data_IF_832773021495
#
_entry.id   IF_832773021495
#
_cell.length_a   1.000
_cell.length_b   1.000
_cell.length_c   1.000
_cell.angle_alpha   90.00
_cell.angle_beta   90.00
_cell.angle_gamma   90.00
#
_symmetry.space_group_name_H-M   'P 1'
#
loop_
_entity.id
_entity.type
_entity.pdbx_description
1 polymer ?
#
# COMPACT_ATOMS: atom_id res chain seq x y z
N UNK A 1 -10.80 -11.23 18.33
CA UNK A 1 -10.24 -9.73 17.20
C UNK A 1 -9.48 -8.96 18.16
N UNK A 2 -10.02 -8.60 18.94
CA UNK A 2 -9.30 -7.56 20.04
C UNK A 2 -8.19 -7.73 20.80
N UNK A 3 -8.20 -9.18 21.10
CA UNK A 3 -6.50 -9.63 21.45
C UNK A 3 -5.58 -9.41 20.42
N UNK A 4 -6.02 -10.01 19.40
CA UNK A 4 -5.11 -9.60 17.77
C UNK A 4 -4.58 -8.35 17.89
N UNK A 5 -5.80 -7.12 17.59
CA UNK A 5 -5.79 -5.95 17.10
C UNK A 5 -4.51 -5.35 18.53
N UNK A 6 -4.34 -5.86 20.05
CA UNK A 6 -3.84 -5.14 20.67
C UNK A 6 -2.44 -6.04 20.48
N UNK A 7 -2.54 -7.09 20.18
CA UNK A 7 -1.24 -7.75 19.97
C UNK A 7 -0.18 -6.97 19.00
N UNK A 8 -1.58 -6.83 18.06
CA UNK A 8 -0.71 -6.11 16.55
C UNK A 8 -0.28 -4.40 17.16
N UNK A 9 -0.55 -3.85 17.57
CA UNK A 9 -0.66 -2.39 17.54
C UNK A 9 0.94 -2.38 18.85
N UNK A 10 0.70 -3.21 20.13
CA UNK A 10 1.78 -3.47 20.48
C UNK A 10 3.01 -4.20 19.81
N UNK A 11 2.72 -4.32 19.03
CA UNK A 11 4.18 -5.53 18.10
C UNK A 11 4.72 -3.77 17.20
N UNK A 12 3.66 -3.05 16.49
CA UNK A 12 4.03 -1.85 16.01
C UNK A 12 4.70 -0.46 16.97
N UNK A 13 4.31 -0.13 18.18
CA UNK A 13 5.06 0.37 19.17
C UNK A 13 6.60 -0.02 19.57
N UNK A 14 6.53 -1.23 19.77
CA UNK A 14 7.78 -2.03 19.66
C UNK A 14 8.72 -1.84 18.61
N UNK A 15 8.33 -2.02 17.29
CA UNK A 15 8.74 -1.64 15.94
C UNK A 15 9.20 -0.05 16.32
N UNK A 16 8.16 0.41 16.09
CA UNK A 16 8.36 2.05 15.66
C UNK A 16 7.67 2.88 16.88
N UNK A 17 7.84 4.24 17.40
CA UNK A 17 6.80 4.90 18.00
C UNK A 17 6.03 5.66 17.86
N UNK A 18 7.03 6.18 16.58
CA UNK A 18 7.21 7.92 15.71
C UNK A 18 6.64 7.56 14.14
N UNK A 19 5.94 7.48 13.86
CA UNK A 19 4.90 7.68 12.20
C UNK A 19 4.22 8.40 12.44
N UNK A 20 3.68 8.69 11.52
CA UNK A 20 2.31 9.99 10.68
C UNK A 20 1.73 9.26 9.93
N UNK A 21 2.09 8.29 9.04
CA UNK A 21 1.20 7.19 8.41
C UNK A 21 1.57 6.10 8.28
N UNK A 22 0.44 5.38 7.93
CA UNK A 22 -0.05 4.12 7.56
C UNK A 22 -0.62 3.10 7.11
N UNK A 23 -0.27 2.16 5.96
CA UNK A 23 -1.69 1.60 5.35
C UNK A 23 -2.13 0.39 6.16
N UNK A 24 -3.39 0.13 6.11
CA UNK A 24 -3.80 -0.87 6.62
C UNK A 24 -4.58 -1.82 5.18
N UNK A 25 -4.19 -3.26 5.19
CA UNK A 25 -4.32 -4.21 4.26
C UNK A 25 -4.86 -5.33 4.90
N UNK A 26 -6.57 -5.17 4.56
CA UNK A 26 -7.24 -6.34 5.46
C UNK A 26 -7.75 -7.22 4.33
N UNK A 27 -8.15 -8.16 4.98
CA UNK A 27 -8.53 -9.71 3.68
C UNK A 27 -8.59 -10.78 4.04
N UNK A 28 -9.48 -11.42 2.91
CA UNK A 28 -9.66 -12.99 3.18
C UNK A 28 -8.90 -13.93 2.16
N UNK A 29 -8.50 -15.19 1.89
CA UNK A 29 -8.20 -15.96 1.08
C UNK A 29 -8.28 -16.32 -0.13
N UNK A 30 -9.77 -15.48 -0.46
CA UNK A 30 -9.75 -15.76 -1.84
C UNK A 30 -10.64 -14.33 -2.67
N UNK A 31 -10.00 -12.83 -2.00
CA UNK A 31 -10.45 -11.94 -2.47
C UNK A 31 -9.27 -10.88 -2.19
N UNK A 32 -9.54 -9.63 -3.03
CA UNK A 32 -8.64 -8.76 -2.90
C UNK A 32 -8.90 -8.30 -1.85
N UNK A 33 -7.69 -7.57 -1.25
CA UNK A 33 -7.62 -7.04 0.17
C UNK A 33 -7.97 -5.44 0.02
N UNK A 34 -9.15 -5.15 1.15
CA UNK A 34 -9.21 -3.92 1.24
C UNK A 34 -8.11 -3.05 1.97
N UNK A 35 -7.60 -1.82 1.42
CA UNK A 35 -6.42 -1.31 1.38
C UNK A 35 -6.81 0.04 1.90
N UNK A 36 -6.26 0.39 2.77
CA UNK A 36 -6.28 2.28 3.17
C UNK A 36 -5.61 2.75 3.70
N UNK A 37 -5.27 3.90 3.85
CA UNK A 37 -4.30 4.78 4.48
C UNK A 37 -4.68 5.51 5.65
N UNK A 38 -4.33 5.73 7.02
CA UNK A 38 -4.74 6.36 7.92
C UNK A 38 -3.54 7.46 7.88
N UNK A 39 -3.62 8.67 7.72
CA UNK A 39 -2.53 9.77 7.65
C UNK A 39 -2.77 10.49 9.00
N UNK A 40 -3.27 9.98 10.44
CA UNK A 40 -3.25 10.40 11.43
C UNK A 40 -3.24 9.26 12.20
N UNK A 41 -1.88 8.66 13.31
CA UNK A 41 -1.92 7.56 13.75
C UNK A 41 -1.79 7.69 15.44
N UNK A 42 -1.91 8.78 15.61
CA UNK A 42 -2.22 8.86 17.52
C UNK A 42 -3.35 8.38 17.69
N UNK A 43 -4.48 7.63 17.32
CA UNK A 43 -5.60 6.73 17.63
C UNK A 43 -5.77 5.48 16.71
N UNK A 44 -4.15 4.93 16.29
CA UNK A 44 -4.03 3.69 15.72
C UNK A 44 -4.89 2.68 15.80
N UNK A 45 -5.61 2.34 17.36
CA UNK A 45 -5.76 0.95 17.82
C UNK A 45 -7.48 1.15 17.33
N UNK A 46 -7.90 2.80 17.53
CA UNK A 46 -9.40 3.14 17.01
C UNK A 46 -9.53 2.67 15.35
N UNK A 47 -8.84 3.56 14.95
CA UNK A 47 -8.71 3.85 13.40
C UNK A 47 -8.87 1.97 12.35
N UNK A 48 -8.04 1.57 13.29
CA UNK A 48 -8.01 0.30 13.12
C UNK A 48 -9.28 -0.82 13.32
N UNK A 49 -9.60 -0.76 13.87
CA UNK A 49 -11.23 -1.20 14.54
C UNK A 49 -12.17 -0.81 13.98
N UNK A 50 -11.86 0.60 13.38
CA UNK A 50 -12.98 1.61 12.53
C UNK A 50 -12.98 0.77 10.95
N UNK A 51 -11.81 0.22 10.84
CA UNK A 51 -12.14 -0.07 8.89
C UNK A 51 -12.47 -1.61 9.04
N UNK A 52 -11.39 -2.67 10.11
CA UNK A 52 -12.32 -3.99 10.20
C UNK A 52 -13.78 -3.99 10.39
N UNK A 53 -14.02 -3.28 11.25
CA UNK A 53 -15.71 -2.92 11.55
C UNK A 53 -16.73 -2.33 10.34
N UNK A 54 -15.78 -1.77 9.07
CA UNK A 54 -16.62 -1.29 7.87
C UNK A 54 -16.39 -2.73 6.76
N UNK A 55 -15.46 -3.21 7.12
CA UNK A 55 -15.08 -4.14 6.05
C UNK A 55 -15.70 -5.15 6.41
N UNK A 56 -16.62 -5.53 7.86
CA UNK A 56 -17.02 -6.70 8.64
C UNK A 56 -18.48 -6.39 8.20
N UNK A 57 -19.14 -5.15 7.84
CA UNK A 57 -20.50 -4.43 7.34
C UNK A 57 -20.21 -5.26 5.83
N UNK A 58 -19.13 -4.45 4.93
CA UNK A 58 -19.33 -5.05 3.50
C UNK A 58 -19.53 -6.66 3.32
N UNK A 59 -18.36 -7.32 4.28
CA UNK A 59 -18.15 -8.86 3.67
C UNK A 59 -18.90 -10.00 4.51
N UNK A 60 -19.56 -9.83 5.41
CA UNK A 60 -20.47 -9.92 6.57
C UNK A 60 -19.47 -11.04 7.32
N UNK A 61 -18.38 -10.88 7.17
CA UNK A 61 -17.13 -11.23 8.78
C UNK A 61 -15.91 -10.77 8.77
N UNK A 62 -15.06 -10.67 9.69
CA UNK A 62 -14.42 -10.37 9.84
C UNK A 62 -13.25 -11.09 9.26
N UNK A 63 -12.17 -10.12 8.83
CA UNK A 63 -11.06 -10.43 7.48
C UNK A 63 -10.32 -11.38 8.42
N UNK A 64 -9.47 -12.87 7.41
CA UNK A 64 -8.70 -13.52 8.12
C UNK A 64 -7.19 -13.44 8.30
N UNK A 65 -6.75 -11.84 7.45
CA UNK A 65 -5.68 -11.74 8.39
C UNK A 65 -5.55 -9.68 8.13
N UNK A 66 -4.90 -9.42 8.60
CA UNK A 66 -4.52 -8.07 9.09
C UNK A 66 -2.82 -7.42 8.51
N UNK A 67 -2.87 -6.46 7.84
CA UNK A 67 -1.43 -6.01 7.79
C UNK A 67 -0.98 -4.70 7.68
N UNK A 68 -0.32 -4.05 8.19
CA UNK A 68 0.13 -2.68 8.78
C UNK A 68 1.35 -2.62 8.16
N UNK A 69 1.38 -1.91 6.81
CA UNK A 69 2.46 -1.25 6.22
C UNK A 69 3.19 0.47 6.85
N UNK A 70 3.81 0.58 7.39
CA UNK A 70 4.24 1.97 7.87
C UNK A 70 5.09 2.55 7.59
N UNK A 71 5.02 3.94 6.65
CA UNK A 71 5.80 5.04 5.72
C UNK A 71 6.55 5.02 6.85
N UNK A 72 7.87 4.91 6.39
CA UNK A 72 9.32 5.21 7.16
C UNK A 72 10.06 6.40 6.66
N UNK A 73 10.06 6.86 5.21
CA UNK A 73 10.49 7.53 4.61
C UNK A 73 9.86 8.00 3.52
N UNK A 74 9.78 9.96 3.40
CA UNK A 74 8.97 10.26 2.23
C UNK A 74 9.91 11.01 1.46
N UNK A 75 10.24 10.73 -0.05
CA UNK A 75 10.72 12.03 -0.81
C UNK A 75 9.79 12.72 -1.69
N UNK A 76 10.25 13.53 -1.78
CA UNK A 76 9.32 14.61 -3.37
C UNK A 76 10.14 14.47 -4.30
N UNK A 77 9.84 13.83 -5.62
CA UNK A 77 10.67 13.91 -6.50
C UNK A 77 9.70 13.86 -7.91
N UNK A 78 10.21 14.77 -8.73
CA UNK A 78 9.36 14.50 -10.39
C UNK A 78 9.26 13.31 -10.74
N UNK A 79 7.83 13.62 -11.54
CA UNK A 79 7.60 12.54 -12.37
C UNK A 79 8.38 11.76 -12.79
N UNK A 80 9.00 12.60 -13.77
CA UNK A 80 10.06 11.94 -14.70
C UNK A 80 10.85 11.13 -13.85
N UNK A 81 11.74 11.28 -12.90
CA UNK A 81 12.42 10.80 -11.97
C UNK A 81 11.85 9.43 -11.29
N UNK A 82 10.61 9.61 -10.83
CA UNK A 82 9.75 8.08 -10.88
C UNK A 82 9.96 7.15 -12.04
N UNK A 83 9.11 7.71 -12.96
CA UNK A 83 9.53 7.15 -14.10
C UNK A 83 10.75 6.36 -14.61
N UNK A 84 11.79 7.35 -14.81
CA UNK A 84 13.23 6.67 -14.25
C UNK A 84 13.27 5.81 -13.65
N UNK A 85 13.30 5.87 -12.09
CA UNK A 85 13.46 4.78 -11.44
C UNK A 85 12.38 3.28 -11.93
N UNK A 86 11.17 3.44 -11.86
CA UNK A 86 10.71 2.32 -11.82
C UNK A 86 10.77 1.45 -13.68
N UNK A 87 11.64 2.23 -14.56
CA UNK A 87 12.05 1.54 -15.80
C UNK A 87 13.25 1.28 -15.16
N UNK A 88 13.90 1.58 -14.51
CA UNK A 88 15.47 1.36 -14.20
C UNK A 88 15.61 -0.38 -13.26
N UNK A 89 14.12 -0.29 -12.19
CA UNK A 89 14.31 -1.30 -11.64
C UNK A 89 14.38 -2.89 -12.47
N UNK A 90 14.33 -3.24 -11.71
CA UNK A 90 14.39 -4.69 -12.17
C UNK A 90 12.65 -5.54 -11.90
N UNK A 91 12.44 -5.83 -13.02
CA UNK A 91 10.62 -6.36 -13.74
C UNK A 91 10.54 -6.89 -12.42
N UNK A 92 9.57 -6.18 -12.02
CA UNK A 92 8.49 -6.52 -10.74
C UNK A 92 8.90 -6.21 -9.22
N UNK A 93 9.71 -5.60 -9.42
CA UNK A 93 11.12 -5.59 -7.86
C UNK A 93 10.98 -4.08 -7.55
N UNK A 94 10.11 -2.99 -8.03
CA UNK A 94 9.22 -1.90 -7.36
C UNK A 94 9.38 -2.04 -5.51
N UNK A 95 10.50 -1.46 -5.03
CA UNK A 95 10.23 -2.04 -3.67
C UNK A 95 9.86 -0.22 -2.50
N UNK A 96 9.08 0.54 -3.28
CA UNK A 96 8.53 1.64 -3.36
C UNK A 96 7.21 2.11 -3.36
N UNK A 97 6.30 2.59 -2.82
CA UNK A 97 5.28 3.19 -2.67
C UNK A 97 5.34 4.84 -3.48
N UNK A 98 3.88 4.81 -4.12
CA UNK A 98 4.30 6.47 -4.66
C UNK A 98 2.46 6.83 -5.05
N UNK A 99 3.04 7.92 -4.07
CA UNK A 99 1.80 8.90 -4.08
C UNK A 99 1.79 10.46 -5.58
N UNK A 100 0.53 10.00 -5.66
CA UNK A 100 0.77 11.16 -6.80
C UNK A 100 0.44 12.63 -6.73
N UNK A 101 -0.18 12.77 -5.34
CA UNK A 101 -0.77 14.13 -5.37
C UNK A 101 -0.50 14.13 -3.53
N UNK A 102 0.03 15.55 -2.80
CA UNK A 102 0.30 16.00 -1.96
C UNK A 102 -0.77 15.34 -1.10
N UNK A 103 -1.61 15.48 -1.11
CA UNK A 103 -2.54 15.01 -0.29
C UNK A 103 -2.53 13.78 -0.09
N UNK A 104 -2.27 12.83 -0.55
CA UNK A 104 -2.14 11.03 -0.46
C UNK A 104 -3.37 10.34 -0.83
N UNK A 105 -4.05 11.11 -1.94
CA UNK A 105 -5.65 10.52 -2.41
C UNK A 105 -5.27 9.54 -3.27
N UNK A 106 -3.99 9.72 -4.27
CA UNK A 106 -3.93 8.39 -4.99
C UNK A 106 -2.85 7.81 -5.10
N UNK A 107 -2.57 6.70 -3.95
CA UNK A 107 -1.47 6.30 -3.29
C UNK A 107 -1.63 4.85 -4.18
N UNK A 108 -0.12 4.40 -4.51
CA UNK A 108 -0.01 3.14 -4.79
C UNK A 108 0.92 2.60 -4.11
N UNK A 109 0.59 1.09 -3.03
CA UNK A 109 1.58 0.39 -2.07
C UNK A 109 2.98 -0.33 -3.66
N UNK A 110 3.66 -0.80 -3.04
CA UNK A 110 5.09 -1.60 -4.00
C UNK A 110 4.15 -2.72 -4.52
N UNK A 111 3.66 -3.62 -3.59
CA UNK A 111 2.69 -4.81 -3.89
C UNK A 111 2.36 -4.56 -5.00
N UNK A 112 0.89 -3.55 -5.19
CA UNK A 112 0.14 -3.08 -6.23
C UNK A 112 0.82 -3.07 -7.43
N UNK A 113 2.42 -2.06 -7.21
CA UNK A 113 3.04 -1.78 -8.45
C UNK A 113 3.30 -2.80 -9.08
N UNK A 114 3.77 -3.99 -8.70
CA UNK A 114 4.45 -5.13 -8.58
C UNK A 114 3.70 -6.28 -8.93
N UNK A 115 2.10 -6.40 -8.69
CA UNK A 115 1.08 -7.33 -9.11
C UNK A 115 0.68 -6.76 -10.04
N UNK A 116 -0.13 -5.53 -10.12
CA UNK A 116 -0.44 -4.91 -11.69
C UNK A 116 0.64 -4.59 -12.70
N UNK A 117 2.25 -5.41 -12.32
CA UNK A 117 2.76 -4.87 -13.61
C UNK A 117 3.42 -3.92 -14.51
N UNK A 118 3.07 -2.52 -13.82
CA UNK A 118 3.34 -0.89 -14.10
C UNK A 118 4.39 -0.82 -14.94
N UNK A 119 5.40 -1.95 -14.82
CA UNK A 119 6.08 -1.23 -15.95
C UNK A 119 6.55 -2.72 -16.70
N UNK A 120 6.63 -3.42 -17.99
CA UNK A 120 6.64 -3.62 -18.80
C UNK A 120 7.99 -4.06 -20.40
N UNK A 121 8.40 -4.72 -20.57
CA UNK A 121 8.96 -4.48 -22.46
C UNK A 121 8.32 -3.80 -22.60
N UNK A 122 9.24 -2.48 -23.41
CA UNK A 122 8.28 -2.10 -24.43
C UNK A 122 7.96 -2.95 -25.60
N UNK A 123 6.49 -2.69 -26.54
CA UNK A 123 6.04 -3.31 -27.43
C UNK A 123 6.39 -2.78 -28.39
N UNK A 124 7.39 -2.01 -28.70
CA UNK A 124 8.14 -1.53 -29.78
C UNK A 124 9.66 -2.39 -29.97
N UNK A 125 10.25 -2.06 -29.00
CA UNK A 125 11.58 -2.58 -28.64
C UNK A 125 11.44 -3.15 -27.22
N UNK A 126 11.46 -5.07 -27.28
CA UNK A 126 11.33 -5.53 -26.31
C UNK A 126 13.09 -5.71 -25.44
N UNK A 127 13.97 -4.83 -25.70
CA UNK A 127 15.13 -5.13 -24.64
C UNK A 127 14.98 -3.51 -23.94
N UNK A 128 13.93 -2.80 -24.46
CA UNK A 128 13.68 -1.41 -23.26
C UNK A 128 12.52 -1.60 -22.44
N UNK A 129 12.40 -1.18 -21.50
CA UNK A 129 11.16 -1.56 -20.79
C UNK A 129 10.17 0.28 -20.93
N UNK A 130 8.98 0.28 -20.28
CA UNK A 130 7.71 1.22 -20.40
C UNK A 130 7.15 1.09 -19.82
N UNK A 131 6.65 2.40 -18.86
CA UNK A 131 5.32 2.76 -18.19
C UNK A 131 4.35 1.61 -18.81
N UNK A 132 3.48 0.57 -18.56
CA UNK A 132 2.61 0.19 -18.94
C UNK A 132 0.97 1.27 -17.92
N UNK A 133 0.74 2.38 -18.62
CA UNK A 133 -0.57 3.32 -18.16
C UNK A 133 -1.66 2.24 -17.97
N UNK A 134 -2.12 1.05 -18.97
CA UNK A 134 -3.08 0.42 -19.22
C UNK A 134 -3.33 -0.50 -17.29
N UNK A 135 -2.28 -0.66 -17.08
CA UNK A 135 -2.41 -1.06 -15.90
C UNK A 135 -2.39 -0.55 -14.02
N UNK A 136 -2.08 0.59 -14.59
CA UNK A 136 -2.24 1.78 -13.79
C UNK A 136 -3.75 1.94 -13.19
N UNK A 137 -3.98 1.19 -12.10
CA UNK A 137 -5.73 1.46 -11.92
C UNK A 137 -5.74 1.42 -10.09
N UNK A 138 -6.39 2.99 -9.95
CA UNK A 138 -6.59 3.10 -8.22
C UNK A 138 -8.09 2.36 -8.14
N UNK A 139 -8.29 2.07 -6.96
CA UNK A 139 -9.74 1.55 -6.16
C UNK A 139 -9.84 2.44 -5.44
#
# INVERSE_FOLDING_TARGET
MEKVIESLIQKINETRTNYDKAFISIGNTNIKAYVKIIKNTTNMKYQLMKQINNYKKQTGSFPKWIKVDIVTLEESISFNEVERLLINTRRNYVDFGLALDKQWQIVFLPDEINANAFVRPSKKDKSLKEIAENNITHF
#
